data_IF_011861728802
#
_entry.id   IF_011861728802
#
_cell.length_a   1.000
_cell.length_b   1.000
_cell.length_c   1.000
_cell.angle_alpha   90.00
_cell.angle_beta   90.00
_cell.angle_gamma   90.00
#
_symmetry.space_group_name_H-M   'P 1'
#
loop_
_entity.id
_entity.type
_entity.pdbx_description
1 polymer ?
#
# COMPACT_ATOMS: atom_id res chain seq x y z
N UNK A 1 1.36 -9.13 -5.63
CA UNK A 1 2.45 -9.97 -5.63
C UNK A 1 3.33 -10.43 -6.49
N UNK A 2 4.56 -11.27 -6.27
CA UNK A 2 5.43 -12.08 -7.26
C UNK A 2 5.18 -13.11 -5.86
N UNK A 3 5.55 -14.73 -7.10
CA UNK A 3 5.68 -15.92 -6.14
C UNK A 3 4.83 -15.79 -4.44
N UNK A 4 3.86 -15.36 -5.07
CA UNK A 4 2.18 -15.63 -3.74
C UNK A 4 2.91 -14.40 -2.40
N UNK A 5 4.01 -14.06 -2.54
CA UNK A 5 4.44 -12.91 -1.51
C UNK A 5 3.77 -11.19 -1.51
N UNK A 6 3.21 -10.52 -0.79
CA UNK A 6 3.10 -9.24 -1.26
C UNK A 6 4.48 -8.49 -1.33
N UNK A 7 5.03 -8.09 -2.75
CA UNK A 7 6.23 -7.52 -2.94
C UNK A 7 5.77 -5.69 -2.97
N UNK A 8 4.77 -5.10 -2.92
CA UNK A 8 4.86 -3.78 -3.76
C UNK A 8 3.77 -3.52 -2.71
N UNK A 9 3.40 -2.46 -2.48
CA UNK A 9 2.21 -1.65 -2.11
C UNK A 9 1.90 -0.54 -3.37
N UNK A 10 0.73 0.05 -3.32
CA UNK A 10 -0.08 1.00 -4.31
C UNK A 10 -1.28 1.61 -4.22
N UNK A 11 -1.46 2.91 -4.29
CA UNK A 11 -3.02 3.30 -4.40
C UNK A 11 -3.18 3.28 -6.30
N UNK A 12 -4.47 3.42 -5.68
CA UNK A 12 -5.45 3.79 -7.41
C UNK A 12 -6.81 3.59 -7.04
N UNK A 13 -7.74 4.20 -7.80
CA UNK A 13 -8.91 4.73 -8.23
C UNK A 13 -9.62 3.90 -8.94
N UNK A 14 -8.65 2.78 -9.20
CA UNK A 14 -9.21 1.77 -10.86
C UNK A 14 -8.45 1.17 -10.89
N UNK A 15 -8.89 -0.37 -10.42
CA UNK A 15 -8.21 -1.31 -10.43
C UNK A 15 -7.90 -2.09 -11.74
N UNK A 16 -8.90 -2.44 -12.46
CA UNK A 16 -8.54 -2.69 -13.74
C UNK A 16 -7.69 -1.83 -14.53
N UNK A 17 -8.07 -0.30 -14.50
CA UNK A 17 -6.70 0.31 -15.38
C UNK A 17 -5.42 -0.28 -14.88
N UNK A 18 -5.01 -0.18 -13.41
CA UNK A 18 -3.93 -0.29 -12.69
C UNK A 18 -3.69 -1.80 -13.08
N UNK A 19 -4.48 -2.65 -13.21
CA UNK A 19 -3.57 -4.07 -13.87
C UNK A 19 -3.75 -4.34 -15.33
N UNK A 20 -3.98 -3.47 -16.07
CA UNK A 20 -4.08 -4.03 -17.52
C UNK A 20 -2.29 -2.86 -17.77
N UNK A 21 -1.87 -1.91 -17.25
CA UNK A 21 -0.72 -1.21 -16.79
C UNK A 21 0.06 -1.74 -16.38
N UNK A 22 0.08 -2.96 -15.46
CA UNK A 22 1.64 -3.15 -14.74
C UNK A 22 1.35 -4.57 -14.94
N UNK A 23 0.20 -5.50 -15.97
CA UNK A 23 0.30 -7.05 -15.70
C UNK A 23 1.15 -7.64 -16.17
N UNK A 24 2.31 -6.80 -16.41
CA UNK A 24 3.30 -7.76 -17.08
C UNK A 24 4.41 -7.95 -15.64
N UNK A 25 3.80 -7.06 -14.64
CA UNK A 25 5.26 -6.72 -13.79
C UNK A 25 4.69 -7.82 -12.17
N UNK A 26 3.33 -7.70 -12.08
CA UNK A 26 3.27 -8.61 -11.04
C UNK A 26 2.17 -9.48 -11.31
N UNK A 27 2.04 -10.65 -10.81
CA UNK A 27 1.50 -12.12 -10.95
C UNK A 27 -0.35 -11.53 -10.91
N UNK A 28 -0.17 -10.95 -9.53
CA UNK A 28 -1.91 -10.38 -9.03
C UNK A 28 -2.16 -9.00 -8.24
N UNK A 29 -2.54 -8.41 -8.58
CA UNK A 29 -3.33 -7.49 -7.89
C UNK A 29 -4.17 -7.46 -7.15
N UNK A 30 -3.74 -7.90 -5.58
CA UNK A 30 -5.11 -7.84 -4.69
C UNK A 30 -5.33 -6.95 -3.90
N UNK A 31 -6.17 -6.37 -4.16
CA UNK A 31 -7.14 -5.24 -3.14
C UNK A 31 -7.39 -5.24 -1.79
N UNK A 32 -6.78 -3.92 -0.98
CA UNK A 32 -6.74 -4.57 0.93
C UNK A 32 -7.84 -3.48 1.45
N UNK A 33 -8.53 -2.25 0.40
CA UNK A 33 -9.89 -1.60 0.71
C UNK A 33 -11.08 -2.68 0.58
N UNK A 34 -11.53 -2.76 0.92
CA UNK A 34 -13.31 -3.38 0.94
C UNK A 34 -14.07 -2.28 0.41
N UNK A 35 -13.61 -1.18 0.93
CA UNK A 35 -14.71 0.00 0.57
C UNK A 35 -13.24 0.98 -0.07
N UNK A 36 -14.24 2.09 -0.92
CA UNK A 36 -13.35 3.62 -0.80
C UNK A 36 -13.20 3.86 0.37
N UNK A 37 -11.53 4.63 0.20
CA UNK A 37 -10.85 5.51 1.15
C UNK A 37 -10.53 6.95 0.76
N UNK A 38 -10.53 7.81 1.16
CA UNK A 38 -9.54 8.86 1.24
C UNK A 38 -8.53 9.10 0.61
N UNK A 39 -7.81 9.67 -0.42
CA UNK A 39 -6.71 9.36 -0.62
C UNK A 39 -5.65 9.57 0.43
N UNK A 40 -5.47 10.36 1.40
CA UNK A 40 -4.90 10.25 2.82
C UNK A 40 -4.90 9.10 3.43
N UNK A 41 -5.88 8.27 3.66
CA UNK A 41 -6.07 6.93 4.36
C UNK A 41 -5.30 6.29 3.40
N UNK A 42 -6.05 6.19 1.98
CA UNK A 42 -5.04 5.29 0.79
C UNK A 42 -3.43 5.44 1.10
N UNK A 43 -3.01 6.77 1.33
CA UNK A 43 -1.39 6.85 1.44
C UNK A 43 -1.02 6.34 3.17
N UNK A 44 -1.83 6.47 4.27
CA UNK A 44 -1.35 5.83 5.12
C UNK A 44 -1.07 4.12 5.03
N UNK A 45 -2.25 3.82 4.56
CA UNK A 45 -2.38 2.22 4.89
C UNK A 45 -1.24 1.55 3.65
N UNK A 46 -0.79 2.01 2.28
CA UNK A 46 0.21 2.11 1.90
C UNK A 46 1.53 1.98 2.54
N UNK A 47 2.23 3.59 2.99
CA UNK A 47 3.18 3.63 3.98
C UNK A 47 3.37 2.88 5.06
N UNK A 48 2.07 2.05 5.84
CA UNK A 48 2.16 1.49 6.79
C UNK A 48 2.96 -0.10 6.15
N UNK A 49 1.77 -0.35 5.00
CA UNK A 49 2.63 -1.88 4.51
C UNK A 49 4.45 -1.59 3.79
N UNK A 50 3.81 -0.91 3.92
CA UNK A 50 5.54 -0.36 3.24
C UNK A 50 6.63 -0.64 4.43
N UNK A 51 6.15 -0.06 5.50
CA UNK A 51 7.03 -0.10 6.55
C UNK A 51 7.36 -1.53 6.84
N UNK A 52 5.84 -1.92 7.48
CA UNK A 52 5.70 -3.27 8.20
C UNK A 52 6.46 -4.61 7.56
N UNK A 53 6.72 -4.60 5.88
CA UNK A 53 7.40 -5.25 4.80
C UNK A 53 8.89 -5.32 4.89
N UNK A 54 9.28 -3.78 5.00
CA UNK A 54 10.52 -3.82 4.95
C UNK A 54 10.67 -3.57 3.94
N UNK A 55 12.65 -4.75 3.41
CA UNK A 55 13.54 -5.20 2.49
C UNK A 55 12.81 -6.20 1.72
N UNK A 56 11.00 -6.39 1.96
CA UNK A 56 10.46 -7.42 1.16
C UNK A 56 9.66 -6.35 0.44
N UNK A 57 9.67 -5.07 0.11
CA UNK A 57 8.76 -4.28 -0.83
C UNK A 57 9.96 -3.41 -1.66
N UNK A 58 9.65 -3.47 -2.86
CA UNK A 58 10.46 -3.03 -3.94
C UNK A 58 9.90 -1.25 -4.34
N UNK A 59 9.11 -1.03 -3.65
CA UNK A 59 8.66 0.36 -3.11
C UNK A 59 9.59 1.28 -3.67
N UNK A 60 10.13 2.16 -5.15
CA UNK A 60 11.33 2.63 -5.02
C UNK A 60 10.62 4.33 -4.62
N UNK A 61 9.50 4.59 -4.32
CA UNK A 61 8.81 6.15 -3.89
C UNK A 61 7.41 5.78 -2.97
N UNK A 62 7.72 6.34 -1.92
CA UNK A 62 6.68 6.21 -0.76
C UNK A 62 5.66 7.81 -1.16
N UNK A 63 4.45 7.77 -0.83
CA UNK A 63 3.55 8.39 -1.34
C UNK A 63 3.21 9.31 -0.42
N UNK A 64 4.13 9.16 1.02
CA UNK A 64 4.49 9.59 2.33
C UNK A 64 6.06 9.54 2.56
N UNK A 65 7.05 10.69 2.65
CA UNK A 65 8.01 11.20 2.96
C UNK A 65 8.24 10.56 4.13
N UNK A 66 9.60 9.85 4.65
CA UNK A 66 9.73 9.98 6.15
C UNK A 66 9.96 10.69 6.49
N UNK A 67 10.58 12.28 6.12
CA UNK A 67 10.82 13.57 6.81
C UNK A 67 10.03 14.59 7.04
N UNK A 68 8.60 13.83 6.60
CA UNK A 68 7.18 14.60 6.59
C UNK A 68 6.41 14.78 8.54
N UNK A 69 6.47 15.84 8.55
CA UNK A 69 5.85 16.02 9.79
C UNK A 69 4.96 14.91 10.59
N UNK A 70 3.97 14.55 9.66
CA UNK A 70 3.07 13.31 10.10
C UNK A 70 3.24 11.87 9.58
N UNK A 71 4.40 11.90 9.34
CA UNK A 71 4.97 10.53 8.87
C UNK A 71 4.33 9.46 9.82
N UNK A 72 4.96 9.95 10.96
CA UNK A 72 4.70 8.57 12.13
C UNK A 72 3.41 8.51 12.61
N UNK A 73 2.47 9.44 12.41
CA UNK A 73 0.84 9.53 12.65
C UNK A 73 0.08 8.60 11.66
N UNK A 74 0.89 8.82 10.23
CA UNK A 74 0.31 8.38 9.25
C UNK A 74 0.49 6.92 9.26
N UNK A 75 1.83 6.38 9.48
CA UNK A 75 2.11 5.27 9.64
C UNK A 75 1.84 4.43 11.04
N UNK A 76 1.25 4.79 12.30
CA UNK A 76 0.42 4.77 12.87
C UNK A 76 -1.11 4.41 12.60
N UNK A 77 -1.53 5.02 12.07
CA UNK A 77 -2.71 5.05 11.29
C UNK A 77 -3.08 4.03 10.64
N UNK A 78 -1.91 4.38 9.58
CA UNK A 78 -2.27 3.23 9.01
C UNK A 78 -1.92 1.82 8.94
N UNK A 79 -1.44 1.51 10.32
CA UNK A 79 -1.11 0.10 11.14
C UNK A 79 -2.01 0.04 11.72
N UNK A 80 -2.66 0.68 12.34
CA UNK A 80 -3.74 0.54 13.08
C UNK A 80 -5.27 -0.05 12.50
N UNK A 81 -5.23 0.55 11.24
CA UNK A 81 -6.06 0.28 9.96
C UNK A 81 -6.00 -1.28 9.47
N UNK A 82 -4.64 -1.37 9.40
CA UNK A 82 -4.54 -2.78 8.78
C UNK A 82 -5.00 -4.54 9.53
N UNK A 83 -4.33 -3.99 10.96
CA UNK A 83 -4.69 -4.31 12.11
C UNK A 83 -6.48 -5.37 12.58
N UNK A 84 -7.09 -4.17 12.33
CA UNK A 84 -8.35 -3.70 12.52
C UNK A 84 -8.98 -4.73 11.41
N UNK A 85 -8.43 -4.52 10.23
CA UNK A 85 -8.78 -5.08 9.03
C UNK A 85 -8.61 -6.78 8.48
N UNK A 86 -7.60 -7.10 9.35
CA UNK A 86 -7.21 -8.46 9.57
C UNK A 86 -6.06 -8.63 8.74
N UNK A 87 -5.08 -7.95 8.49
CA UNK A 87 -4.03 -7.73 7.78
C UNK A 87 -2.51 -7.86 8.81
#
# INVERSE_FOLDING_TARGET
MRSGKPVYGGITNNLARRSSQHGARFDQLQQVTSAPVTRGQARAIEQALIVRNGAGFENKINSISPTHSYYDDAVSWGESWLKQNGY
#
